data_IF_852314754154
#
_entry.id   IF_852314754154
#
_cell.length_a   1.000
_cell.length_b   1.000
_cell.length_c   1.000
_cell.angle_alpha   90.00
_cell.angle_beta   90.00
_cell.angle_gamma   90.00
#
_symmetry.space_group_name_H-M   'P 1'
#
loop_
_entity.id
_entity.type
_entity.pdbx_description
1 polymer ?
#
# COMPACT_ATOMS: atom_id res chain seq x y z
N UNK A 1 9.25 4.57 -8.19
CA UNK A 1 10.09 3.52 -7.12
C UNK A 1 11.12 2.53 -7.55
N UNK A 2 12.20 2.25 -6.35
CA UNK A 2 13.30 2.42 -7.08
C UNK A 2 13.88 0.75 -6.85
N UNK A 3 12.90 0.16 -6.14
CA UNK A 3 13.10 -1.07 -5.62
C UNK A 3 11.34 -1.82 -5.03
N UNK A 4 11.30 -2.90 -5.02
CA UNK A 4 10.22 -3.57 -4.58
C UNK A 4 10.63 -4.49 -3.59
N UNK A 5 10.23 -4.83 -2.41
CA UNK A 5 9.96 -6.36 -1.69
C UNK A 5 8.34 -6.80 -1.96
N UNK A 6 8.58 -7.98 -2.35
CA UNK A 6 7.27 -8.87 -2.58
C UNK A 6 7.53 -10.04 -2.04
N UNK A 7 6.40 -10.60 -1.35
CA UNK A 7 6.81 -12.11 -0.32
C UNK A 7 6.03 -13.38 -1.29
N UNK A 8 6.94 -14.61 -0.86
CA UNK A 8 7.01 -15.87 -1.73
C UNK A 8 5.37 -15.95 -1.57
N UNK A 9 4.38 -16.53 -2.17
CA UNK A 9 2.87 -17.09 -2.08
C UNK A 9 2.98 -18.54 -1.58
N UNK A 10 4.21 -19.41 -1.27
CA UNK A 10 4.42 -20.39 -0.87
C UNK A 10 3.15 -21.19 0.22
N UNK A 11 3.12 -20.65 1.38
CA UNK A 11 2.27 -20.93 2.41
C UNK A 11 0.87 -19.78 2.43
N UNK A 12 0.62 -18.80 1.38
CA UNK A 12 -0.61 -17.96 1.37
C UNK A 12 -1.42 -18.68 1.12
N UNK A 13 -2.77 -18.81 1.84
CA UNK A 13 -3.89 -19.49 2.01
C UNK A 13 -5.05 -18.29 2.70
N UNK A 14 -6.41 -18.47 2.78
CA UNK A 14 -7.64 -17.64 3.30
C UNK A 14 -7.72 -18.73 4.28
N UNK A 15 -7.14 -18.78 5.27
CA UNK A 15 -8.06 -19.19 6.84
C UNK A 15 -8.91 -18.32 7.13
N UNK A 16 -8.87 -17.31 7.60
CA UNK A 16 -9.70 -16.83 8.40
C UNK A 16 -10.38 -15.75 7.36
N UNK A 17 -11.45 -14.52 7.75
CA UNK A 17 -12.13 -13.91 7.61
C UNK A 17 -11.80 -12.12 7.98
N UNK A 18 -10.45 -11.83 7.98
CA UNK A 18 -10.54 -10.19 8.66
C UNK A 18 -11.10 -8.94 8.37
N UNK A 19 -11.45 -9.15 6.98
CA UNK A 19 -11.76 -7.71 6.32
C UNK A 19 -12.97 -8.57 5.72
N UNK A 20 -13.81 -7.55 4.60
CA UNK A 20 -15.44 -7.72 4.02
C UNK A 20 -15.00 -8.22 2.62
N UNK A 21 -13.92 -7.96 2.04
CA UNK A 21 -13.66 -8.84 0.98
C UNK A 21 -13.64 -10.22 1.07
N UNK A 22 -12.68 -10.84 1.78
CA UNK A 22 -12.25 -12.13 2.21
C UNK A 22 -13.73 -13.26 1.56
N UNK A 23 -13.01 -13.64 0.72
CA UNK A 23 -14.53 -14.91 0.42
C UNK A 23 -13.83 -16.11 0.85
N UNK A 24 -14.15 -16.87 1.68
CA UNK A 24 -13.65 -18.41 2.49
C UNK A 24 -14.68 -19.51 2.32
N UNK A 25 -15.28 -19.28 1.09
CA UNK A 25 -15.71 -20.13 0.34
C UNK A 25 -15.22 -20.72 -0.92
N UNK A 26 -13.85 -20.07 -1.00
CA UNK A 26 -13.17 -20.72 -1.77
C UNK A 26 -11.78 -21.01 -1.72
N UNK A 27 -11.18 -22.09 -2.42
CA UNK A 27 -9.80 -22.53 -2.07
C UNK A 27 -8.88 -21.59 -3.09
N UNK A 28 -7.89 -21.50 -2.37
CA UNK A 28 -6.87 -21.26 -2.94
C UNK A 28 -5.93 -22.22 -4.14
N UNK A 29 -6.14 -22.27 -5.56
CA UNK A 29 -5.19 -22.67 -5.92
C UNK A 29 -4.11 -22.45 -6.45
N UNK A 30 -3.01 -22.88 -5.67
CA UNK A 30 -1.78 -22.65 -4.85
C UNK A 30 -0.92 -22.41 -6.32
N UNK A 31 -0.95 -23.41 -7.39
CA UNK A 31 -0.24 -23.23 -8.59
C UNK A 31 -0.76 -22.20 -9.80
N UNK A 32 -1.78 -21.55 -9.27
CA UNK A 32 -2.25 -20.64 -9.71
C UNK A 32 -1.83 -18.83 -9.38
N UNK A 33 -1.91 -19.32 -8.13
CA UNK A 33 -1.47 -18.02 -6.96
C UNK A 33 0.39 -18.04 -7.22
N UNK A 34 0.59 -19.00 -7.58
CA UNK A 34 2.70 -18.99 -7.84
C UNK A 34 2.68 -18.33 -9.22
N UNK A 35 1.58 -18.95 -10.38
CA UNK A 35 1.70 -18.13 -11.69
C UNK A 35 1.95 -16.83 -11.65
N UNK A 36 0.67 -16.49 -11.00
CA UNK A 36 0.61 -14.96 -10.93
C UNK A 36 1.47 -14.22 -10.33
N UNK A 37 1.55 -14.61 -9.17
CA UNK A 37 2.63 -14.01 -8.83
C UNK A 37 4.45 -13.82 -8.94
N UNK A 38 4.21 -15.35 -9.76
CA UNK A 38 5.92 -14.87 -10.53
C UNK A 38 5.56 -14.48 -12.05
N UNK A 39 4.26 -13.68 -12.29
CA UNK A 39 4.36 -12.83 -13.85
C UNK A 39 4.29 -11.50 -12.80
N UNK A 40 3.94 -10.82 -11.55
CA UNK A 40 4.42 -9.91 -11.16
C UNK A 40 5.35 -9.60 -11.11
N UNK A 41 6.27 -10.48 -10.31
CA UNK A 41 8.11 -10.60 -10.33
C UNK A 41 8.80 -10.24 -11.83
N UNK A 42 8.14 -10.94 -12.76
CA UNK A 42 8.41 -10.85 -13.78
C UNK A 42 8.31 -9.21 -14.67
N UNK A 43 7.34 -8.89 -14.36
CA UNK A 43 6.67 -7.76 -14.39
C UNK A 43 7.93 -6.37 -14.07
N UNK A 44 8.18 -6.62 -13.39
CA UNK A 44 9.53 -5.71 -12.38
C UNK A 44 10.67 -5.80 -13.04
N UNK A 45 10.94 -7.27 -13.17
CA UNK A 45 12.51 -7.55 -13.85
C UNK A 45 11.87 -7.01 -15.18
N UNK A 46 11.38 -7.01 -15.96
CA UNK A 46 11.29 -6.72 -17.66
C UNK A 46 11.77 -4.98 -17.24
N UNK A 47 11.51 -4.59 -16.63
CA UNK A 47 11.25 -2.77 -16.30
C UNK A 47 12.50 -2.14 -15.59
N UNK A 48 13.49 -3.33 -15.48
CA UNK A 48 14.85 -2.71 -14.71
C UNK A 48 14.90 -3.04 -13.27
N UNK A 49 13.34 -2.72 -12.29
CA UNK A 49 13.23 -2.90 -11.13
C UNK A 49 13.68 -4.23 -10.44
N UNK A 50 14.71 -3.65 -9.54
CA UNK A 50 15.13 -4.86 -8.58
C UNK A 50 13.63 -5.03 -7.75
N UNK A 51 14.04 -6.56 -7.53
CA UNK A 51 12.78 -7.10 -6.61
C UNK A 51 13.58 -8.16 -5.51
N UNK A 52 13.30 -7.77 -4.51
CA UNK A 52 13.78 -8.28 -3.11
C UNK A 52 12.35 -9.44 -2.49
N UNK A 53 12.94 -10.28 -2.36
CA UNK A 53 11.62 -11.61 -1.80
C UNK A 53 11.97 -12.05 -0.82
N UNK A 54 11.11 -11.58 -0.39
CA UNK A 54 10.59 -11.54 1.75
C UNK A 54 10.48 -13.16 2.03
N UNK A 55 11.19 -14.36 2.31
CA UNK A 55 10.67 -15.41 2.13
C UNK A 55 9.33 -15.92 3.04
N UNK A 56 8.76 -16.45 2.76
CA UNK A 56 7.48 -16.95 3.53
C UNK A 56 7.42 -17.64 4.72
N UNK A 57 6.40 -17.41 5.36
CA UNK A 57 5.84 -18.42 6.56
C UNK A 57 4.66 -18.72 6.58
N UNK A 58 4.73 -20.20 7.20
CA UNK A 58 3.71 -20.95 7.01
C UNK A 58 3.28 -20.29 8.74
N UNK A 59 2.97 -19.54 9.43
CA UNK A 59 2.45 -18.78 10.46
C UNK A 59 1.65 -17.49 9.71
N UNK A 60 1.98 -16.74 9.15
CA UNK A 60 1.65 -16.05 8.53
C UNK A 60 1.32 -16.24 6.75
N UNK A 61 0.18 -16.15 6.55
CA UNK A 61 -0.67 -17.15 5.28
C UNK A 61 -0.49 -15.35 4.54
N UNK A 62 -1.05 -14.49 5.20
CA UNK A 62 -1.30 -12.77 4.92
C UNK A 62 -0.01 -11.79 4.33
N UNK A 63 1.17 -12.71 4.76
CA UNK A 63 2.77 -11.91 4.38
C UNK A 63 2.79 -11.93 2.99
N UNK A 64 2.02 -12.51 2.04
CA UNK A 64 1.90 -12.16 0.59
C UNK A 64 1.51 -10.62 0.42
N UNK A 65 0.75 -10.09 1.38
CA UNK A 65 0.49 -8.49 1.88
C UNK A 65 1.53 -7.39 1.97
N UNK A 66 2.36 -7.76 1.99
CA UNK A 66 3.98 -6.88 2.46
C UNK A 66 3.91 -5.55 2.78
N UNK A 67 3.28 -4.87 1.50
CA UNK A 67 2.90 -3.60 1.65
C UNK A 67 2.38 -2.92 3.14
N UNK A 68 1.72 -3.78 3.75
CA UNK A 68 0.77 -3.90 4.92
C UNK A 68 1.81 -3.97 6.24
N UNK A 69 3.36 -3.63 6.23
CA UNK A 69 4.04 -4.44 6.90
C UNK A 69 5.15 -3.16 7.23
N UNK A 70 5.36 -2.40 6.67
CA UNK A 70 5.74 -1.16 6.84
C UNK A 70 5.77 0.19 5.93
N UNK A 71 6.12 1.25 6.49
CA UNK A 71 6.35 2.75 5.56
C UNK A 71 7.60 2.68 5.16
N UNK A 72 7.89 2.94 3.82
CA UNK A 72 9.20 3.29 3.59
C UNK A 72 9.45 5.08 3.41
N UNK A 73 10.14 5.44 4.08
CA UNK A 73 9.77 7.02 3.86
C UNK A 73 10.90 7.61 2.49
N UNK A 74 10.27 8.08 1.67
CA UNK A 74 10.97 8.79 0.71
C UNK A 74 11.11 10.49 0.65
N UNK A 75 12.45 10.44 -0.59
CA UNK A 75 12.81 11.73 -0.63
C UNK A 75 13.83 11.63 0.77
N UNK A 76 14.09 10.59 1.40
CA UNK A 76 15.12 11.10 2.56
C UNK A 76 16.52 10.77 2.23
N UNK A 77 17.83 11.33 3.19
CA UNK A 77 19.14 11.36 3.20
C UNK A 77 19.67 9.60 3.40
N UNK A 78 18.83 8.84 4.05
CA UNK A 78 19.37 7.90 4.56
C UNK A 78 17.77 6.41 4.46
N UNK A 79 17.76 5.11 4.26
CA UNK A 79 16.99 4.46 4.49
C UNK A 79 16.45 4.19 5.76
N UNK A 80 14.73 4.83 5.79
CA UNK A 80 14.35 4.78 6.83
C UNK A 80 13.05 3.64 6.76
N UNK A 81 12.31 3.19 7.84
CA UNK A 81 11.43 2.05 7.47
C UNK A 81 10.11 1.99 8.81
N UNK A 82 9.35 2.56 8.87
CA UNK A 82 8.50 2.78 10.14
C UNK A 82 7.67 1.21 10.07
N UNK A 83 7.59 0.42 11.09
CA UNK A 83 7.05 -0.60 11.10
C UNK A 83 5.07 -0.72 11.13
N UNK A 84 4.34 -1.16 10.61
CA UNK A 84 3.60 -1.93 10.94
C UNK A 84 3.30 -2.28 12.66
N UNK A 85 1.81 -2.27 13.05
CA UNK A 85 1.69 -2.43 13.85
C UNK A 85 -0.31 -2.87 13.92
N UNK A 86 -0.42 -4.18 14.00
CA UNK A 86 -1.21 -5.24 13.33
C UNK A 86 -2.42 -5.07 13.85
N UNK A 87 -3.74 -4.16 13.79
CA UNK A 87 -4.82 -4.66 14.38
C UNK A 87 -5.16 -5.94 14.74
N UNK A 88 -4.94 -6.54 13.65
CA UNK A 88 -5.63 -7.79 13.38
C UNK A 88 -4.48 -8.97 14.29
N UNK A 89 -4.81 -9.68 15.02
CA UNK A 89 -4.29 -10.62 16.02
C UNK A 89 -3.42 -11.52 14.89
N UNK A 90 -4.51 -12.23 14.22
CA UNK A 90 -3.77 -13.32 12.72
C UNK A 90 -2.78 -12.68 12.22
N UNK A 91 -2.42 -11.22 11.94
CA UNK A 91 -1.17 -10.87 11.27
C UNK A 91 0.32 -10.47 12.13
N UNK A 92 -0.07 -10.23 13.86
CA UNK A 92 0.86 -9.54 14.54
C UNK A 92 2.31 -10.91 14.50
N UNK A 93 3.30 -10.03 14.29
CA UNK A 93 4.82 -10.78 13.75
C UNK A 93 5.01 -10.59 12.16
N UNK A 94 4.15 -10.50 11.36
CA UNK A 94 4.47 -10.27 10.04
C UNK A 94 5.83 -9.00 9.84
N UNK A 95 4.90 -8.14 11.00
CA UNK A 95 6.43 -6.55 10.74
C UNK A 95 7.20 -7.04 11.22
N UNK A 96 7.39 -7.90 12.27
CA UNK A 96 9.24 -8.45 12.42
C UNK A 96 9.66 -8.70 11.80
N UNK A 97 9.29 -9.97 10.54
CA UNK A 97 9.77 -10.77 9.93
C UNK A 97 10.25 -9.69 8.27
N UNK A 98 9.32 -8.57 7.98
CA UNK A 98 9.49 -7.51 6.88
C UNK A 98 10.96 -6.85 7.60
N UNK A 99 10.53 -6.25 8.76
CA UNK A 99 11.79 -5.76 9.84
C UNK A 99 13.26 -5.94 9.82
N UNK A 100 13.16 -7.43 9.84
CA UNK A 100 14.32 -7.96 9.96
C UNK A 100 15.09 -8.08 8.78
N UNK A 101 14.23 -7.86 7.47
CA UNK A 101 14.63 -7.81 6.05
C UNK A 101 14.87 -6.73 5.77
N UNK A 102 13.78 -5.82 6.24
CA UNK A 102 14.42 -4.40 5.90
C UNK A 102 15.67 -3.58 6.16
N UNK A 103 15.73 -4.79 7.81
CA UNK A 103 17.43 -4.27 8.18
C UNK A 103 18.45 -4.96 7.94
N UNK A 104 18.42 -6.01 7.20
CA UNK A 104 19.21 -6.73 6.24
C UNK A 104 19.39 -5.78 4.92
N UNK A 105 18.17 -5.20 4.27
CA UNK A 105 18.74 -3.81 3.18
C UNK A 105 19.01 -2.69 3.35
N UNK A 106 19.73 -2.64 4.55
CA UNK A 106 20.67 -1.46 5.47
C UNK A 106 19.62 -0.41 5.37
N UNK A 107 18.28 -0.36 5.85
CA UNK A 107 17.23 0.29 6.51
C UNK A 107 17.20 0.47 8.36
N UNK A 108 17.16 1.68 8.49
CA UNK A 108 16.77 1.99 9.65
C UNK A 108 15.60 1.51 9.82
N UNK A 109 15.23 0.73 10.95
CA UNK A 109 14.03 0.20 11.13
C UNK A 109 13.51 0.82 12.79
N UNK A 110 12.07 1.40 12.38
CA UNK A 110 11.90 2.11 13.82
C UNK A 110 10.22 1.50 14.14
N UNK A 111 10.22 0.93 15.59
CA UNK A 111 8.70 0.38 15.55
C UNK A 111 8.15 1.56 16.20
N UNK A 112 6.86 1.12 16.49
CA UNK A 112 5.69 2.27 17.01
C UNK A 112 5.70 1.64 18.43
N UNK A 113 5.37 2.66 19.55
CA UNK A 113 4.86 1.73 20.96
C UNK A 113 3.97 1.14 21.13
N UNK A 114 4.24 0.07 21.80
CA UNK A 114 3.43 -0.69 22.48
C UNK A 114 1.84 -0.40 23.43
N UNK A 115 1.16 0.28 22.77
CA UNK A 115 -0.09 1.47 23.37
C UNK A 115 -1.21 0.21 23.03
N UNK A 116 -2.08 -0.12 23.68
CA UNK A 116 -3.60 -0.81 23.61
C UNK A 116 -4.14 0.68 22.65
N UNK A 117 -4.83 -0.12 21.44
CA UNK A 117 -5.38 0.82 20.62
C UNK A 117 -4.66 1.74 19.42
N UNK A 118 -3.20 1.28 19.82
CA UNK A 118 -2.38 1.93 18.70
C UNK A 118 -2.23 0.62 17.65
N UNK A 119 -2.97 1.55 16.44
CA UNK A 119 -2.63 0.38 15.49
C UNK A 119 -2.35 0.81 14.27
N UNK A 120 -1.27 0.67 13.29
CA UNK A 120 -1.28 1.05 11.68
C UNK A 120 -0.74 -0.06 11.10
N UNK A 121 -1.13 -0.29 9.37
CA UNK A 121 -1.15 -0.84 8.71
C UNK A 121 -0.25 -0.62 7.31
N UNK A 122 1.16 -0.27 7.57
CA UNK A 122 2.17 0.45 6.54
C UNK A 122 1.64 1.30 5.46
N UNK A 123 2.15 0.91 4.19
CA UNK A 123 1.95 1.03 3.08
C UNK A 123 0.08 0.78 2.40
N UNK A 124 -0.77 0.17 3.40
CA UNK A 124 -2.02 0.14 2.90
C UNK A 124 -2.69 1.27 3.17
N UNK A 125 -2.25 1.86 4.71
CA UNK A 125 -2.88 3.06 5.08
C UNK A 125 -1.75 4.39 4.53
N UNK A 126 -0.76 3.97 3.98
CA UNK A 126 -0.10 5.45 3.61
C UNK A 126 0.08 5.56 1.84
N UNK A 127 -0.01 6.69 1.72
CA UNK A 127 0.56 6.95 0.21
C UNK A 127 0.89 8.10 0.09
N UNK A 128 2.66 8.24 -0.67
CA UNK A 128 2.98 9.47 -1.10
C UNK A 128 2.69 9.76 -2.54
N UNK A 129 2.22 11.11 -2.46
CA UNK A 129 2.63 12.18 -3.83
C UNK A 129 3.85 11.51 -4.68
N UNK A 130 2.79 11.61 -5.99
CA UNK A 130 4.30 11.03 -6.99
C UNK A 130 5.44 11.87 -7.08
N UNK A 131 5.56 12.96 -6.25
CA UNK A 131 6.81 13.99 -6.27
C UNK A 131 7.66 13.63 -4.63
N UNK A 132 6.59 13.08 -4.04
CA UNK A 132 7.51 12.98 -2.60
C UNK A 132 7.08 14.16 -1.89
N UNK A 133 6.53 14.71 -2.07
CA UNK A 133 6.16 15.96 -0.98
C UNK A 133 5.31 16.10 0.07
N UNK A 134 3.95 15.29 -0.28
CA UNK A 134 3.14 14.73 0.26
C UNK A 134 3.16 13.27 1.14
N UNK A 135 2.37 13.12 2.07
CA UNK A 135 2.19 11.92 2.40
C UNK A 135 0.99 11.91 3.22
N UNK A 136 0.19 10.76 2.51
CA UNK A 136 -1.36 11.00 2.78
C UNK A 136 -1.17 9.68 3.86
N UNK A 137 -1.60 9.56 5.40
CA UNK A 137 -2.20 8.49 6.33
C UNK A 137 -3.76 8.48 6.06
N UNK A 138 -4.07 7.61 6.85
CA UNK A 138 -5.59 6.95 6.64
C UNK A 138 -5.74 6.65 8.02
N UNK A 139 -7.02 6.58 8.61
CA UNK A 139 -7.32 5.91 9.78
C UNK A 139 -8.67 5.75 9.72
N UNK A 140 -9.29 5.02 10.15
CA UNK A 140 -10.45 4.32 10.54
C UNK A 140 -10.60 2.33 10.19
N UNK A 141 -12.23 2.22 10.01
CA UNK A 141 -12.43 0.83 9.94
C UNK A 141 -12.17 -0.50 10.45
N UNK A 142 -11.53 0.01 11.47
CA UNK A 142 -10.90 -0.87 12.80
C UNK A 142 -9.45 -1.56 12.06
N UNK A 143 -8.60 -0.84 11.53
CA UNK A 143 -7.98 -1.29 10.97
C UNK A 143 -6.33 -0.62 11.52
N UNK A 144 -6.14 0.77 10.71
CA UNK A 144 -5.22 1.58 11.60
C UNK A 144 -6.44 2.55 12.19
N UNK A 145 -5.79 3.06 13.36
CA UNK A 145 -5.83 3.91 14.37
C UNK A 145 -5.60 5.65 14.12
N UNK A 146 -6.29 6.31 14.74
CA UNK A 146 -5.88 7.85 14.85
C UNK A 146 -4.64 7.86 15.74
N UNK A 147 -4.68 7.21 16.68
CA UNK A 147 -3.27 7.21 17.70
C UNK A 147 -2.09 6.50 16.47
N UNK A 148 -2.70 5.33 15.84
CA UNK A 148 -1.69 5.02 15.27
C UNK A 148 -0.70 5.64 14.25
N UNK A 149 -1.81 6.80 13.50
CA UNK A 149 -1.60 7.64 12.40
C UNK A 149 -0.02 8.68 13.03
N UNK A 150 -1.28 9.48 14.00
CA UNK A 150 -0.35 10.69 15.43
C UNK A 150 0.92 9.86 15.66
N UNK A 151 1.13 8.22 15.90
CA UNK A 151 2.91 8.04 15.95
C UNK A 151 3.96 7.88 15.13
N UNK A 152 3.12 7.76 13.90
CA UNK A 152 3.57 7.41 12.65
C UNK A 152 4.45 9.00 12.50
N UNK A 153 3.67 10.49 12.53
CA UNK A 153 3.60 10.97 11.74
C UNK A 153 4.87 11.54 13.33
N UNK A 154 4.82 11.24 14.48
CA UNK A 154 6.40 11.79 15.58
C UNK A 154 7.39 10.83 15.33
N UNK A 155 7.26 10.06 14.80
CA UNK A 155 8.08 8.92 14.38
C UNK A 155 8.93 9.84 13.20
N UNK A 156 7.93 10.69 12.01
CA UNK A 156 8.91 11.18 10.97
C UNK A 156 9.29 12.23 11.32
N UNK A 157 8.47 13.26 12.51
CA UNK A 157 8.77 14.46 12.80
C UNK A 157 10.64 14.15 13.81
N UNK A 158 10.38 13.06 14.09
CA UNK A 158 11.41 12.71 15.48
C UNK A 158 12.92 12.53 14.51
N UNK A 159 12.64 11.58 13.44
CA UNK A 159 13.81 11.22 12.47
C UNK A 159 13.89 12.33 11.16
N UNK A 160 13.26 13.04 11.39
CA UNK A 160 13.90 14.37 10.33
C UNK A 160 14.63 15.55 10.94
N UNK A 161 14.33 15.62 12.34
CA UNK A 161 15.24 16.05 13.45
C UNK A 161 16.32 15.39 13.53
N UNK A 162 16.17 14.52 13.48
CA UNK A 162 17.78 13.64 13.52
C UNK A 162 18.69 13.97 12.23
N UNK A 163 17.64 13.15 11.30
CA UNK A 163 18.29 13.60 10.36
C UNK A 163 18.43 15.16 9.27
N UNK A 164 18.25 15.92 10.44
CA UNK A 164 18.28 17.53 9.84
C UNK A 164 18.23 17.54 8.28
N UNK A 165 16.78 16.74 8.02
CA UNK A 165 15.77 16.92 7.04
C UNK A 165 14.26 17.54 7.16
N UNK A 166 13.91 18.16 6.25
CA UNK A 166 12.74 18.65 5.74
C UNK A 166 11.54 16.88 6.15
N UNK A 167 10.88 17.83 6.73
CA UNK A 167 9.70 16.50 6.73
C UNK A 167 8.53 16.80 5.79
N UNK A 168 7.76 15.70 5.16
CA UNK A 168 7.24 16.58 4.07
C UNK A 168 5.87 16.50 4.57
N UNK A 169 5.07 16.86 3.75
CA UNK A 169 3.32 17.38 4.43
C UNK A 169 2.42 16.74 5.05
N UNK A 170 2.15 15.99 5.70
CA UNK A 170 1.51 15.23 6.55
C UNK A 170 -0.04 15.36 6.54
N UNK A 171 -0.83 14.95 5.53
CA UNK A 171 -2.59 14.67 5.36
C UNK A 171 -3.00 14.00 6.40
N UNK A 172 -4.13 13.85 7.01
CA UNK A 172 -4.50 12.99 8.15
C UNK A 172 -5.95 13.09 7.01
N UNK A 173 -6.39 11.30 6.44
CA UNK A 173 -7.60 11.32 6.28
C UNK A 173 -8.65 10.19 7.12
N UNK A 174 -9.66 10.43 7.03
CA UNK A 174 -10.68 9.62 8.13
C UNK A 174 -11.76 8.62 6.79
N UNK A 175 -11.30 7.41 6.51
CA UNK A 175 -12.17 6.56 5.97
C UNK A 175 -13.43 5.61 6.65
N UNK A 176 -14.29 5.69 6.52
CA UNK A 176 -16.14 5.23 6.94
C UNK A 176 -16.52 3.88 6.45
N UNK A 177 -15.80 4.05 5.23
CA UNK A 177 -16.79 2.87 4.54
C UNK A 177 -16.04 1.31 4.59
N UNK A 178 -16.52 0.59 5.06
CA UNK A 178 -16.12 -0.70 5.44
C UNK A 178 -15.25 -1.28 4.59
N UNK A 179 -16.01 -1.75 3.57
CA UNK A 179 -15.62 -2.26 1.87
C UNK A 179 -14.05 -1.55 1.50
N UNK A 180 -13.91 0.08 1.48
CA UNK A 180 -12.47 0.04 2.11
C UNK A 180 -11.43 0.02 2.84
N UNK A 181 -11.51 -1.28 3.63
CA UNK A 181 -10.82 -1.14 5.09
C UNK A 181 -9.31 -0.48 4.89
N UNK A 182 -9.06 -0.24 3.71
CA UNK A 182 -7.34 0.09 3.79
C UNK A 182 -7.41 1.44 2.81
N UNK A 183 -6.49 1.98 2.59
CA UNK A 183 -6.58 3.64 1.97
C UNK A 183 -6.08 3.05 0.45
N UNK A 184 -5.42 2.20 0.19
CA UNK A 184 -4.97 1.77 -0.75
C UNK A 184 -6.34 0.55 -1.58
N UNK A 185 -7.30 0.55 -1.02
CA UNK A 185 -8.44 0.81 -1.59
C UNK A 185 -9.62 1.61 -2.35
N UNK A 186 -9.19 2.94 -2.24
CA UNK A 186 -9.63 3.96 -2.20
C UNK A 186 -9.42 5.37 -2.81
N UNK A 187 -7.72 5.12 -2.16
CA UNK A 187 -7.17 6.50 -3.01
C UNK A 187 -5.98 6.46 -3.76
N UNK A 188 -5.68 6.71 -4.72
CA UNK A 188 -4.36 6.46 -4.98
C UNK A 188 -3.77 7.59 -5.90
N UNK A 189 -2.98 8.48 -4.89
CA UNK A 189 -1.96 9.61 -5.97
C UNK A 189 -1.71 9.65 -7.15
N UNK A 190 -1.76 9.94 -8.21
CA UNK A 190 -1.00 10.04 -9.47
C UNK A 190 0.05 10.67 -9.91
N UNK A 191 0.98 11.15 -10.72
CA UNK A 191 1.54 11.96 -11.74
C UNK A 191 0.60 12.86 -12.06
N UNK A 192 1.32 14.14 -12.56
CA UNK A 192 0.57 15.26 -12.53
C UNK A 192 -0.88 16.01 -11.40
N UNK A 193 -0.19 15.55 -10.86
CA UNK A 193 -1.06 16.15 -9.81
C UNK A 193 -3.07 15.29 -9.52
N UNK A 194 -3.24 14.34 -10.48
CA UNK A 194 -4.58 13.40 -10.12
C UNK A 194 -4.45 12.49 -9.05
N UNK A 195 -5.37 12.41 -8.83
CA UNK A 195 -5.73 10.98 -7.86
C UNK A 195 -7.28 10.46 -8.47
N UNK A 196 -6.91 8.82 -7.97
CA UNK A 196 -8.03 7.98 -8.46
C UNK A 196 -8.58 7.83 -6.92
N UNK A 197 -10.03 7.98 -6.78
CA UNK A 197 -10.74 8.35 -5.58
C UNK A 197 -12.07 7.68 -5.51
N UNK A 198 -12.14 6.95 -4.64
CA UNK A 198 -13.30 6.28 -4.06
C UNK A 198 -14.06 7.28 -3.21
N UNK A 199 -14.40 8.77 -3.72
CA UNK A 199 -14.74 9.56 -3.04
C UNK A 199 -16.11 9.51 -1.70
N UNK A 200 -16.61 8.96 -1.71
CA UNK A 200 -17.56 7.89 -0.39
C UNK A 200 -17.12 7.56 0.45
N UNK A 201 -15.80 6.67 0.51
CA UNK A 201 -15.50 6.33 1.78
C UNK A 201 -14.64 7.05 2.66
N UNK A 202 -14.63 8.54 1.99
CA UNK A 202 -14.26 9.40 3.04
C UNK A 202 -15.09 10.00 3.94
N UNK A 203 -14.82 10.61 5.26
CA UNK A 203 -15.68 11.41 5.87
C UNK A 203 -15.57 13.24 4.81
N UNK A 204 -16.52 14.08 5.13
CA UNK A 204 -16.80 15.45 4.95
C UNK A 204 -15.39 15.92 4.54
N UNK A 205 -14.71 16.14 5.58
CA UNK A 205 -13.67 17.11 5.55
C UNK A 205 -12.37 16.35 5.21
N UNK A 206 -12.36 15.07 5.26
CA UNK A 206 -11.14 14.45 4.01
C UNK A 206 -11.50 14.73 2.59
N UNK A 207 -12.84 14.20 2.57
CA UNK A 207 -12.89 14.70 0.83
C UNK A 207 -12.89 15.78 0.73
N UNK A 208 -12.98 17.19 1.21
CA UNK A 208 -13.14 18.28 1.02
C UNK A 208 -11.67 18.63 1.44
N UNK A 209 -10.62 17.97 2.05
CA UNK A 209 -9.39 18.46 1.98
C UNK A 209 -8.93 17.33 1.01
N UNK A 210 -8.85 16.21 0.36
CA UNK A 210 -8.43 15.40 -0.88
C UNK A 210 -8.89 16.82 -2.14
N UNK A 211 -10.15 16.93 -2.28
CA UNK A 211 -10.75 18.03 -3.52
C UNK A 211 -9.74 19.51 -3.78
N UNK A 212 -9.61 19.64 -2.42
CA UNK A 212 -8.72 21.18 -2.46
C UNK A 212 -7.79 21.20 -2.50
N UNK A 213 -6.74 20.12 -2.53
CA UNK A 213 -5.42 19.59 -2.43
C UNK A 213 -5.33 19.08 -4.41
N UNK A 214 -6.23 18.49 -4.88
CA UNK A 214 -6.06 17.87 -6.33
C UNK A 214 -7.20 18.44 -7.05
N UNK A 215 -8.06 19.34 -6.92
CA UNK A 215 -8.76 19.84 -8.05
C UNK A 215 -9.68 19.10 -8.16
N UNK A 216 -11.41 19.46 -8.61
CA UNK A 216 -12.42 18.39 -9.09
C UNK A 216 -11.57 17.68 -10.57
N UNK A 217 -11.54 18.75 -11.10
CA UNK A 217 -10.83 18.46 -12.37
C UNK A 217 -9.73 16.59 -12.90
N UNK A 218 -9.27 16.95 -11.84
CA UNK A 218 -7.88 15.69 -11.26
C UNK A 218 -8.05 14.70 -10.72
N UNK A 219 -9.23 14.81 -10.45
CA UNK A 219 -10.29 13.75 -9.46
C UNK A 219 -10.74 12.74 -10.40
N UNK A 220 -10.36 11.55 -10.35
CA UNK A 220 -11.25 10.45 -11.26
C UNK A 220 -11.58 9.43 -10.49
N UNK A 221 -13.10 9.74 -10.58
CA UNK A 221 -14.24 8.62 -9.41
C UNK A 221 -13.80 7.26 -9.76
N UNK A 222 -13.82 6.60 -9.03
CA UNK A 222 -13.90 5.27 -9.11
C UNK A 222 -15.47 4.77 -8.43
N UNK A 223 -16.09 3.57 -8.68
CA UNK A 223 -16.79 3.27 -7.88
C UNK A 223 -16.47 1.98 -7.00
N UNK A 224 -17.56 1.81 -6.24
CA UNK A 224 -17.29 0.70 -4.96
C UNK A 224 -17.28 -0.80 -5.89
N UNK A 225 -17.72 -0.87 -7.18
CA UNK A 225 -17.24 -2.54 -7.42
C UNK A 225 -15.97 -2.28 -8.44
N UNK A 226 -15.85 -1.38 -8.51
CA UNK A 226 -14.08 -1.31 -9.05
C UNK A 226 -12.75 -0.61 -8.09
N UNK A 227 -13.37 -0.75 -6.93
CA UNK A 227 -12.30 -0.19 -5.72
C UNK A 227 -10.68 -0.92 -5.95
N UNK A 228 -10.45 -2.31 -6.47
CA UNK A 228 -9.75 -2.67 -7.11
C UNK A 228 -8.66 -2.01 -8.63
N UNK A 229 -9.14 -0.87 -8.50
CA UNK A 229 -8.63 -0.10 -9.24
C UNK A 229 -7.18 1.04 -8.74
N UNK A 230 -8.10 1.38 -7.64
CA UNK A 230 -7.48 1.91 -6.49
C UNK A 230 -6.06 1.01 -5.81
N UNK A 231 -6.15 0.12 -5.75
CA UNK A 231 -5.09 -1.06 -5.37
C UNK A 231 -3.79 -1.63 -6.54
N UNK A 232 -3.22 -0.23 -7.09
CA UNK A 232 -2.51 -0.15 -8.32
C UNK A 232 -1.14 0.23 -7.59
N UNK A 233 -0.28 0.10 -8.42
CA UNK A 233 1.06 0.30 -8.35
C UNK A 233 1.24 1.17 -9.87
N UNK A 234 1.73 3.10 -9.51
CA UNK A 234 2.62 3.69 -10.69
C UNK A 234 3.80 3.08 -10.63
N UNK A 235 4.62 2.42 -11.86
CA UNK A 235 5.71 2.25 -12.31
C UNK A 235 6.41 3.40 -12.57
N UNK A 236 6.15 4.54 -13.23
CA UNK A 236 7.00 5.69 -13.28
C UNK A 236 5.48 6.71 -14.02
N UNK A 237 6.16 7.96 -14.48
CA UNK A 237 5.26 9.41 -14.82
C UNK A 237 4.01 8.78 -15.76
N UNK A 238 4.44 7.94 -16.69
CA UNK A 238 3.42 7.48 -17.73
C UNK A 238 2.79 5.78 -17.84
N UNK A 239 3.32 4.64 -16.27
CA UNK A 239 3.13 3.43 -16.45
C UNK A 239 2.58 3.33 -14.98
N UNK A 240 1.10 2.62 -15.41
CA UNK A 240 0.43 2.41 -14.09
C UNK A 240 0.19 0.51 -14.11
N UNK A 241 0.76 -0.31 -13.27
CA UNK A 241 -0.01 -1.49 -13.23
C UNK A 241 -0.93 -1.71 -12.34
N UNK A 242 -1.97 -2.26 -12.81
CA UNK A 242 -3.28 -2.21 -12.40
C UNK A 242 -3.45 -3.75 -11.75
N UNK A 243 -4.67 -4.06 -11.40
CA UNK A 243 -5.46 -5.47 -11.32
C UNK A 243 -6.43 -5.85 -12.53
N UNK A 244 -5.90 -7.13 -13.16
CA UNK A 244 -7.28 -7.37 -14.61
C UNK A 244 -8.48 -7.78 -13.59
N UNK A 245 -9.23 -6.90 -13.97
CA UNK A 245 -10.50 -6.81 -13.64
C UNK A 245 -11.61 -6.90 -14.66
N UNK A 246 -12.97 -7.85 -14.46
CA UNK A 246 -13.85 -7.86 -15.21
C UNK A 246 -14.30 -7.40 -16.50
N UNK A 247 -14.23 -6.03 -16.19
CA UNK A 247 -14.39 -5.29 -17.54
C UNK A 247 -13.23 -4.48 -18.19
N UNK A 248 -13.34 -3.61 -19.19
CA UNK A 248 -12.16 -2.82 -19.76
C UNK A 248 -11.64 -2.02 -19.23
N UNK A 249 -10.64 -1.79 -18.94
CA UNK A 249 -9.47 -0.50 -18.55
C UNK A 249 -9.64 0.34 -19.42
N UNK A 250 -10.10 0.71 -20.53
CA UNK A 250 -9.97 1.91 -21.33
C UNK A 250 -10.24 3.13 -21.01
N UNK A 251 -11.47 2.95 -19.97
CA UNK A 251 -11.85 4.25 -19.66
C UNK A 251 -10.54 4.60 -18.25
N UNK A 252 -9.84 3.69 -17.71
CA UNK A 252 -9.02 4.15 -16.83
C UNK A 252 -7.63 5.12 -17.90
N UNK A 253 -7.39 4.19 -18.84
CA UNK A 253 -6.19 4.62 -19.57
C UNK A 253 -6.52 6.48 -19.91
N UNK A 254 -8.14 6.46 -20.77
CA UNK A 254 -7.97 7.48 -21.20
C UNK A 254 -8.39 8.62 -19.96
N UNK A 255 -8.71 8.25 -18.73
CA UNK A 255 -9.08 9.27 -17.45
C UNK A 255 -7.66 9.92 -16.75
N UNK A 256 -6.73 8.94 -16.79
CA UNK A 256 -5.75 8.97 -16.24
C UNK A 256 -4.33 9.29 -17.19
N UNK A 257 -4.31 9.17 -18.49
CA UNK A 257 -3.67 9.78 -19.37
C UNK A 257 -2.13 8.88 -19.26
N UNK A 258 -2.76 7.52 -18.60
CA UNK A 258 -1.02 6.65 -18.19
C UNK A 258 -1.81 5.13 -18.86
N UNK A 259 -0.61 4.82 -19.70
CA UNK A 259 -0.27 2.99 -20.31
C UNK A 259 -0.93 2.20 -18.74
N UNK A 260 -1.82 1.29 -18.84
CA UNK A 260 -2.34 1.14 -18.06
C UNK A 260 -1.87 -0.63 -18.28
N UNK A 261 -1.02 -1.58 -17.03
CA UNK A 261 -0.56 -2.79 -17.47
C UNK A 261 -1.69 -3.82 -16.73
N UNK A 262 -2.08 -4.49 -17.34
CA UNK A 262 -3.22 -5.31 -16.72
C UNK A 262 -2.11 -6.59 -16.17
N UNK A 263 -2.62 -7.12 -14.77
CA UNK A 263 -1.67 -8.25 -14.06
C UNK A 263 -3.29 -9.08 -13.37
N UNK A 264 -3.22 -10.64 -14.09
CA UNK A 264 -4.10 -11.42 -12.92
C UNK A 264 -3.25 -11.60 -11.50
N UNK A 265 -4.34 -11.50 -10.70
CA UNK A 265 -4.24 -11.59 -9.48
C UNK A 265 -5.48 -12.27 -8.36
N UNK A 266 -6.09 -12.71 -8.89
CA UNK A 266 -7.30 -13.14 -8.65
C UNK A 266 -7.37 -13.97 -7.38
N UNK A 267 -6.71 -14.66 -7.30
CA UNK A 267 -6.17 -15.74 -6.51
C UNK A 267 -6.00 -14.95 -5.26
N UNK A 268 -5.53 -14.03 -5.10
CA UNK A 268 -4.86 -13.25 -3.48
C UNK A 268 -6.22 -11.90 -3.62
N UNK A 269 -7.47 -11.89 -4.71
CA UNK A 269 -8.53 -11.04 -4.33
C UNK A 269 -9.42 -12.24 -3.54
N UNK A 270 -8.98 -13.57 -3.26
CA UNK A 270 -10.07 -14.44 -2.53
C UNK A 270 -9.49 -13.80 -0.67
N UNK A 271 -8.40 -13.28 -0.18
CA UNK A 271 -8.21 -13.11 0.78
C UNK A 271 -8.43 -11.41 1.22
N UNK A 272 -9.38 -10.75 0.19
CA UNK A 272 -9.50 -9.02 -0.19
C UNK A 272 -8.10 -8.47 -0.46
N UNK A 273 -7.14 -8.60 -0.90
CA UNK A 273 -5.66 -8.05 -0.92
C UNK A 273 -5.69 -8.55 -2.98
N UNK A 274 -4.77 -7.05 -3.62
CA UNK A 274 -4.88 -6.96 -4.91
C UNK A 274 -3.34 -6.63 -4.97
N UNK A 275 -3.05 -6.00 -6.49
CA UNK A 275 -1.30 -5.74 -6.75
C UNK A 275 -1.00 -4.85 -5.14
N UNK A 276 -1.31 -3.71 -5.22
CA UNK A 276 -0.70 -2.67 -4.25
C UNK A 276 -0.57 -3.65 -3.11
N UNK A 277 -1.23 -4.49 -2.78
CA UNK A 277 -0.93 -5.07 -1.37
C UNK A 277 -0.22 -5.53 -1.20
N UNK A 278 0.55 -7.08 -2.61
CA UNK A 278 1.45 -7.24 -2.44
C UNK A 278 2.78 -6.67 -2.90
N UNK A 279 3.15 -5.83 -2.80
CA UNK A 279 4.06 -4.53 -3.50
C UNK A 279 4.54 -3.55 -2.25
N UNK A 280 5.34 -3.87 -1.72
CA UNK A 280 5.94 -2.50 -0.52
C UNK A 280 7.34 -1.84 -1.51
N UNK A 281 6.80 -0.89 -1.50
CA UNK A 281 7.52 -0.06 -3.03
C UNK A 281 8.79 0.99 -2.16
N UNK A 282 10.40 0.35 -2.24
CA UNK A 282 11.04 1.18 -1.85
C UNK A 282 11.71 2.12 -2.51
N UNK A 283 12.39 3.32 -2.17
CA UNK A 283 12.83 4.31 -2.36
C UNK A 283 14.13 4.54 -2.06
N UNK A 284 14.85 5.01 -2.99
CA UNK A 284 16.81 5.47 -2.90
C UNK A 284 16.86 6.81 -2.51
N UNK A 285 17.93 6.63 -1.27
CA UNK A 285 18.31 7.78 -0.63
C UNK A 285 18.25 9.03 -1.42
N UNK A 286 18.37 10.38 -1.34
CA UNK A 286 18.74 11.23 -1.82
C UNK A 286 20.30 11.37 -1.57
N UNK A 287 20.42 12.21 -2.56
CA UNK A 287 22.62 12.63 -2.46
C UNK A 287 21.87 13.82 -1.71
N UNK A 288 22.48 13.81 -0.37
CA UNK A 288 22.91 14.99 0.04
C UNK A 288 24.35 15.83 -0.26
#
# INVERSE_FOLDING_TARGET
MDAVVLASPKYYDVKYAINPLTNKRSEVNKEKAKKQFNTLVQHFKKRKIPVHILEPSSIYPDLVFVSNSALILRGWPRKVAILARYAKPERRGEEMLAGSFLHSLGYKVISLPEQPGLHYEGQGDSRWSHDGKDLWLCYGTGRTTKSGIEAVREAILKEALESKWLPPTIHQLHIIEKKTYHMDLCFLPLPNNRVLLHETSFSNDSRKEIIEKFGRQNTIHIPLRLIYTCNSVWLDERNLLIPKLPWSEKPIEEKTKMNCHEIDVSEFHLAGGSVSCMVLALWECVKV
#
